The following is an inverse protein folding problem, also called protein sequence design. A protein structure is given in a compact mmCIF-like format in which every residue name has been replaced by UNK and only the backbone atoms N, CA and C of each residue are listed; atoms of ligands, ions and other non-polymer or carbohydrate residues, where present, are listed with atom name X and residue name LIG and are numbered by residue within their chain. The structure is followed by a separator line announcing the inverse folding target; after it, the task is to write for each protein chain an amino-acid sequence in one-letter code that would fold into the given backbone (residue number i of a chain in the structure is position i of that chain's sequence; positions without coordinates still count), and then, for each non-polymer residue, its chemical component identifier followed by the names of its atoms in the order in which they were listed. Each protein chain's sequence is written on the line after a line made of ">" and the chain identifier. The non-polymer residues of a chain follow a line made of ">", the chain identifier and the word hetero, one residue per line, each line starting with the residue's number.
data_IF_511037966879
#
_entry.id   IF_511037966879
#
_cell.length_a   1.000
_cell.length_b   1.000
_cell.length_c   1.000
_cell.angle_alpha   90.00
_cell.angle_beta   90.00
_cell.angle_gamma   90.00
#
_symmetry.space_group_name_H-M   'P 1'
#
loop_
_entity.id
_entity.type
_entity.pdbx_description
1 polymer ?
#
# COMPACT_ATOMS: atom_id res chain seq x y z
N UNK A 1 -24.01 -24.62 -5.03
CA UNK A 1 -23.11 -23.85 -6.05
C UNK A 1 -23.78 -22.37 -6.34
N UNK A 2 -22.79 -21.72 -6.67
CA UNK A 2 -23.23 -20.19 -7.08
C UNK A 2 -23.45 -20.64 -8.75
N UNK A 3 -24.24 -19.23 -8.90
CA UNK A 3 -24.40 -19.64 -10.51
C UNK A 3 -23.31 -19.31 -11.35
N UNK A 4 -23.07 -19.44 -12.67
CA UNK A 4 -21.93 -19.27 -13.67
C UNK A 4 -21.52 -17.77 -13.19
N UNK A 5 -20.55 -17.30 -13.05
CA UNK A 5 -20.19 -16.00 -12.98
C UNK A 5 -19.73 -15.56 -11.63
N UNK A 6 -20.01 -16.27 -10.56
CA UNK A 6 -20.23 -16.01 -9.41
C UNK A 6 -18.91 -16.43 -8.19
N UNK A 7 -18.73 -15.64 -7.39
CA UNK A 7 -17.46 -16.37 -6.35
C UNK A 7 -17.62 -16.13 -5.49
N UNK A 8 -17.70 -16.35 -4.36
CA UNK A 8 -17.92 -16.62 -3.06
C UNK A 8 -16.51 -16.78 -2.18
N UNK A 9 -15.82 -16.47 -1.68
CA UNK A 9 -14.83 -16.38 -1.03
C UNK A 9 -14.76 -16.35 0.64
N UNK A 10 -14.35 -16.84 1.57
CA UNK A 10 -14.17 -16.71 2.89
C UNK A 10 -12.51 -17.45 3.49
N UNK A 11 -12.28 -16.02 3.87
CA UNK A 11 -10.59 -16.34 4.49
C UNK A 11 -10.50 -16.04 6.08
N UNK A 12 -10.09 -17.10 6.68
CA UNK A 12 -9.76 -16.90 8.04
C UNK A 12 -8.29 -17.39 8.45
N UNK A 13 -7.42 -16.40 9.21
CA UNK A 13 -6.21 -16.56 9.32
C UNK A 13 -6.16 -16.42 10.30
N UNK A 14 -4.74 -16.91 11.07
CA UNK A 14 -4.18 -16.46 12.41
C UNK A 14 -2.33 -16.86 12.36
N UNK A 15 -1.89 -15.45 12.63
CA UNK A 15 -0.34 -15.86 12.82
C UNK A 15 0.20 -15.35 13.83
N UNK A 16 1.68 -15.40 13.93
CA UNK A 16 2.39 -14.71 15.21
C UNK A 16 3.99 -13.99 14.40
N UNK A 17 3.96 -13.08 14.43
CA UNK A 17 5.00 -12.18 14.40
C UNK A 17 5.98 -11.64 15.61
N UNK A 18 7.23 -12.50 15.21
CA UNK A 18 8.20 -11.90 16.36
C UNK A 18 8.77 -10.91 16.40
N UNK A 19 9.34 -10.39 17.31
CA UNK A 19 10.40 -8.94 17.09
C UNK A 19 11.58 -8.91 15.98
N UNK A 20 11.81 -8.21 15.94
CA UNK A 20 13.49 -8.23 15.00
C UNK A 20 14.37 -8.41 16.15
N UNK A 21 15.47 -8.56 15.35
CA UNK A 21 16.43 -8.91 16.68
C UNK A 21 16.83 -8.24 16.88
N UNK A 22 17.52 -6.82 15.92
CA UNK A 22 17.47 -5.36 16.61
C UNK A 22 16.44 -4.72 17.31
N UNK A 23 15.32 -4.65 17.58
CA UNK A 23 14.08 -4.02 17.92
C UNK A 23 14.07 -4.13 19.41
N UNK A 24 14.88 -6.00 20.11
CA UNK A 24 14.83 -6.27 21.37
C UNK A 24 16.15 -5.67 21.82
N UNK A 25 17.48 -5.70 21.18
CA UNK A 25 18.63 -5.32 22.01
C UNK A 25 18.46 -4.11 22.86
N UNK A 26 18.97 -4.36 24.25
CA UNK A 26 19.25 -3.29 24.97
C UNK A 26 20.10 -2.24 24.68
N UNK A 27 19.96 -1.65 23.23
CA UNK A 27 21.33 -1.02 23.13
C UNK A 27 20.45 0.43 22.55
N UNK A 28 21.53 1.78 22.40
CA UNK A 28 21.28 2.67 21.69
C UNK A 28 21.96 3.11 20.59
N UNK A 29 21.49 3.58 19.48
CA UNK A 29 22.41 3.70 18.34
C UNK A 29 21.45 5.11 17.68
N UNK A 30 22.55 6.23 17.30
CA UNK A 30 22.23 7.69 16.96
C UNK A 30 22.22 7.69 15.43
N UNK A 31 20.75 8.47 15.43
CA UNK A 31 20.66 8.75 13.83
C UNK A 31 21.06 10.12 13.68
N UNK A 32 21.69 10.90 14.51
CA UNK A 32 22.07 12.20 14.41
C UNK A 32 22.40 12.93 15.89
N UNK A 33 22.79 14.01 15.81
CA UNK A 33 23.15 14.52 17.08
C UNK A 33 21.97 14.72 18.52
N UNK A 34 20.97 14.89 17.88
CA UNK A 34 19.55 14.79 18.19
C UNK A 34 18.55 13.95 18.44
N UNK A 35 18.59 12.28 17.81
CA UNK A 35 18.01 11.75 17.16
C UNK A 35 18.65 10.49 17.77
N UNK A 36 18.06 9.54 19.08
CA UNK A 36 18.45 8.21 18.93
C UNK A 36 17.35 6.94 18.43
N UNK A 37 17.81 6.00 18.66
CA UNK A 37 16.85 4.53 18.38
C UNK A 37 17.09 3.65 19.62
N UNK A 38 16.28 3.48 20.18
CA UNK A 38 16.14 2.40 21.70
C UNK A 38 15.72 1.37 20.89
N UNK A 39 16.13 0.03 21.27
CA UNK A 39 15.74 -1.20 21.31
C UNK A 39 15.13 -1.28 23.00
N UNK A 40 14.25 -1.92 22.79
CA UNK A 40 13.44 -2.78 23.82
C UNK A 40 13.24 -3.77 23.82
N UNK A 41 13.87 -4.87 24.52
CA UNK A 41 13.79 -6.23 25.26
C UNK A 41 12.51 -6.95 25.89
N UNK A 42 11.40 -5.85 26.36
CA UNK A 42 10.48 -6.57 26.79
C UNK A 42 9.37 -6.35 25.71
N UNK A 43 9.58 -6.64 24.40
CA UNK A 43 8.58 -6.82 23.25
C UNK A 43 8.00 -8.11 23.37
N UNK A 44 6.54 -8.05 23.35
CA UNK A 44 6.03 -9.74 22.85
C UNK A 44 5.83 -9.25 21.80
N UNK A 45 5.81 -11.19 21.02
CA UNK A 45 5.23 -11.59 19.94
C UNK A 45 3.71 -10.63 19.73
N UNK A 46 3.78 -10.24 18.57
CA UNK A 46 2.74 -10.04 17.91
C UNK A 46 1.89 -11.04 17.54
N UNK A 47 0.38 -11.30 17.54
CA UNK A 47 -1.05 -12.52 17.20
C UNK A 47 -2.09 -11.01 16.31
N UNK A 48 -1.69 -11.93 14.78
CA UNK A 48 -2.37 -11.50 13.87
C UNK A 48 -4.15 -12.13 13.79
N UNK A 49 -4.97 -11.78 13.59
CA UNK A 49 -6.18 -12.39 13.30
C UNK A 49 -7.19 -11.71 12.19
N UNK A 50 -7.30 -12.49 10.91
CA UNK A 50 -7.64 -11.85 10.02
C UNK A 50 -8.62 -12.69 9.21
N UNK A 51 -9.84 -11.86 9.21
CA UNK A 51 -10.74 -12.33 8.67
C UNK A 51 -11.68 -11.38 6.89
N UNK A 52 -11.89 -12.11 6.10
CA UNK A 52 -12.27 -11.84 4.94
C UNK A 52 -13.24 -12.73 4.40
N UNK A 53 -14.33 -11.63 3.43
CA UNK A 53 -15.09 -12.09 2.47
C UNK A 53 -15.16 -11.46 1.62
N UNK A 54 -15.35 -12.18 0.41
CA UNK A 54 -15.21 -11.38 -0.98
C UNK A 54 -16.14 -12.35 -1.80
N UNK A 55 -16.67 -11.56 -2.52
CA UNK A 55 -17.67 -11.65 -3.45
C UNK A 55 -16.83 -11.73 -4.75
N UNK A 56 -16.87 -11.98 -6.00
CA UNK A 56 -16.76 -11.54 -7.24
C UNK A 56 -17.60 -12.09 -8.58
N UNK A 57 -17.92 -11.12 -9.13
CA UNK A 57 -18.90 -10.86 -9.54
C UNK A 57 -18.51 -11.29 -11.48
N UNK A 58 -18.63 -11.90 -12.35
CA UNK A 58 -17.92 -12.16 -13.66
C UNK A 58 -16.74 -11.98 -14.06
N UNK A 59 -16.35 -12.75 -12.75
CA UNK A 59 -14.45 -13.05 -12.73
C UNK A 59 -14.16 -11.41 -12.85
N UNK A 60 -15.16 -10.26 -12.99
CA UNK A 60 -14.36 -8.96 -12.65
C UNK A 60 -14.86 -7.88 -11.80
N UNK A 61 -15.15 -7.82 -10.98
CA UNK A 61 -15.85 -6.91 -9.92
C UNK A 61 -15.79 -7.46 -9.06
N UNK A 62 -15.20 -6.62 -8.02
CA UNK A 62 -14.45 -7.40 -6.68
C UNK A 62 -15.21 -6.45 -5.52
N UNK A 63 -16.04 -7.33 -4.35
CA UNK A 63 -16.26 -6.80 -2.81
C UNK A 63 -15.93 -7.38 -2.47
N UNK A 64 -15.06 -7.23 -1.57
CA UNK A 64 -14.68 -7.69 0.23
C UNK A 64 -15.01 -6.83 1.24
N UNK A 65 -15.85 -7.56 1.78
CA UNK A 65 -15.38 -7.17 3.77
C UNK A 65 -14.69 -8.09 4.56
N UNK A 66 -13.30 -7.11 5.08
CA UNK A 66 -12.58 -7.56 5.99
C UNK A 66 -12.78 -6.67 7.50
N UNK A 67 -11.70 -7.37 8.02
CA UNK A 67 -11.42 -7.13 9.51
C UNK A 67 -10.09 -7.88 9.61
N UNK A 68 -9.23 -6.90 10.93
CA UNK A 68 -8.48 -7.39 11.10
C UNK A 68 -7.85 -6.98 12.50
N UNK A 69 -7.27 -7.99 13.43
CA UNK A 69 -7.10 -7.62 14.70
C UNK A 69 -5.54 -7.84 15.15
N UNK A 70 -4.72 -7.32 15.45
CA UNK A 70 -3.48 -7.03 15.76
C UNK A 70 -3.41 -7.20 17.48
N UNK A 71 -3.24 -7.97 18.28
CA UNK A 71 -2.62 -8.33 19.79
C UNK A 71 -1.64 -8.11 19.99
N UNK A 72 -1.57 -7.26 20.84
CA UNK A 72 0.22 -6.78 20.97
C UNK A 72 1.06 -6.09 20.04
N UNK A 73 -0.01 -5.64 19.28
CA UNK A 73 0.71 -4.69 18.10
C UNK A 73 2.27 -4.34 18.43
N UNK A 74 2.80 -4.44 17.47
CA UNK A 74 4.42 -3.58 17.60
C UNK A 74 4.39 -2.53 16.89
N UNK A 75 4.86 -1.34 17.11
CA UNK A 75 4.87 -0.55 16.43
C UNK A 75 6.46 0.86 17.09
N UNK A 76 6.73 1.62 16.47
CA UNK A 76 7.56 2.59 16.38
C UNK A 76 6.93 3.60 17.01
N UNK A 77 7.69 3.91 18.01
CA UNK A 77 7.34 5.17 18.38
C UNK A 77 8.07 6.43 18.69
N UNK A 78 8.06 7.56 18.41
CA UNK A 78 8.58 9.09 18.71
C UNK A 78 7.94 9.59 19.85
N UNK A 79 9.22 9.76 20.41
CA UNK A 79 9.25 10.64 21.66
C UNK A 79 10.25 11.35 22.08
N UNK A 80 9.69 12.90 22.21
CA UNK A 80 10.56 13.78 22.10
C UNK A 80 10.72 14.10 23.99
N UNK A 81 12.35 13.57 24.65
CA UNK A 81 12.20 13.73 25.91
C UNK A 81 12.31 15.40 26.15
N UNK A 82 11.60 15.70 27.37
CA UNK A 82 11.68 16.97 28.22
C UNK A 82 12.99 17.32 28.75
N UNK A 83 13.89 16.14 29.06
CA UNK A 83 14.83 16.45 30.19
C UNK A 83 16.49 16.95 28.86
N UNK A 84 16.12 16.41 27.77
CA UNK A 84 17.29 16.09 26.97
C UNK A 84 16.81 16.93 25.58
N UNK A 85 17.75 17.64 25.08
CA UNK A 85 17.34 18.08 23.75
C UNK A 85 17.04 17.04 22.84
N UNK A 86 16.34 15.66 22.89
CA UNK A 86 16.73 14.40 21.77
C UNK A 86 15.13 14.29 21.48
N UNK A 87 14.99 13.67 20.30
CA UNK A 87 13.91 12.52 19.80
C UNK A 87 14.48 11.23 20.04
N UNK A 88 13.51 10.26 20.86
CA UNK A 88 13.93 8.93 21.33
C UNK A 88 12.70 8.11 20.34
N UNK A 89 13.38 7.13 18.95
CA UNK A 89 12.49 6.30 18.58
C UNK A 89 12.32 5.05 19.33
N UNK A 90 11.38 4.40 19.68
CA UNK A 90 11.39 3.11 20.74
C UNK A 90 9.99 2.73 20.01
N UNK A 91 10.31 0.90 19.96
CA UNK A 91 9.20 0.10 19.55
C UNK A 91 8.46 -0.29 20.91
N UNK A 92 7.34 -0.30 20.95
CA UNK A 92 6.67 -0.41 22.19
C UNK A 92 5.42 -1.83 21.29
N UNK A 93 4.96 -2.70 22.68
CA UNK A 93 3.55 -3.08 22.09
C UNK A 93 2.64 -2.59 22.36
N UNK A 94 1.73 -1.87 21.65
CA UNK A 94 0.23 -1.34 22.25
C UNK A 94 -0.70 -3.02 22.23
N UNK A 95 -1.82 -2.84 22.94
CA UNK A 95 -2.82 -3.82 23.67
C UNK A 95 -3.00 -4.62 22.50
N UNK A 96 -3.87 -3.56 21.12
CA UNK A 96 -3.87 -4.31 20.11
C UNK A 96 -4.54 -2.98 18.96
N UNK A 97 -4.07 -3.64 17.81
CA UNK A 97 -4.77 -2.56 16.87
C UNK A 97 -5.93 -3.36 16.42
N UNK A 98 -7.35 -3.04 15.44
CA UNK A 98 -7.96 -3.17 14.31
C UNK A 98 -8.45 -2.35 13.82
N UNK A 99 -8.31 -3.11 12.57
CA UNK A 99 -9.49 -2.79 11.39
C UNK A 99 -10.37 -3.24 10.55
N UNK A 100 -11.07 -2.40 10.58
CA UNK A 100 -12.91 -3.17 9.73
C UNK A 100 -13.31 -2.44 8.36
N UNK A 101 -13.28 -2.41 7.63
CA UNK A 101 -13.55 -2.51 6.35
C UNK A 101 -13.97 -3.00 4.85
N UNK A 102 -14.64 -2.43 3.96
CA UNK A 102 -15.07 -2.70 2.87
C UNK A 102 -14.00 -2.07 1.43
N UNK A 103 -14.08 -3.20 0.49
CA UNK A 103 -13.00 -2.95 -0.48
C UNK A 103 -14.13 -3.33 -1.95
N UNK A 104 -13.95 -1.91 -2.66
CA UNK A 104 -14.50 -2.64 -3.90
C UNK A 104 -13.46 -2.28 -5.05
N UNK A 105 -13.32 -2.84 -6.07
CA UNK A 105 -12.73 -3.56 -7.88
C UNK A 105 -13.68 -3.62 -8.58
N UNK A 106 -13.71 -1.88 -9.61
CA UNK A 106 -14.81 -2.28 -10.68
C UNK A 106 -14.16 -1.63 -11.67
N UNK A 107 -13.68 -2.80 -13.10
CA UNK A 107 -13.07 -2.54 -13.90
C UNK A 107 -14.26 -2.19 -14.98
N UNK A 108 -14.41 -0.91 -15.80
CA UNK A 108 -15.25 -0.81 -16.67
C UNK A 108 -14.41 -0.25 -18.21
N UNK A 109 -15.98 -0.48 -19.40
CA UNK A 109 -15.07 0.00 -20.60
C UNK A 109 -16.10 0.90 -21.11
N UNK A 110 -15.64 2.04 -21.68
CA UNK A 110 -16.84 2.81 -22.86
C UNK A 110 -15.94 2.87 -24.13
N UNK A 111 -16.85 1.92 -24.81
CA UNK A 111 -17.20 1.22 -26.10
C UNK A 111 -14.99 0.85 -26.32
N UNK A 112 -14.31 1.41 -27.32
CA UNK A 112 -12.88 0.76 -27.69
C UNK A 112 -11.94 2.46 -27.32
N UNK A 113 -12.65 3.36 -26.51
CA UNK A 113 -11.79 4.25 -26.60
C UNK A 113 -11.28 4.54 -24.79
N UNK A 114 -12.15 4.01 -23.63
CA UNK A 114 -11.58 3.87 -22.51
C UNK A 114 -11.72 2.52 -21.97
N UNK A 115 -10.52 2.29 -21.13
CA UNK A 115 -10.28 1.03 -20.18
C UNK A 115 -10.34 1.70 -19.05
N UNK A 116 -11.27 1.56 -17.87
CA UNK A 116 -11.17 2.06 -16.94
C UNK A 116 -10.76 0.92 -15.62
N UNK A 117 -10.13 1.06 -14.40
CA UNK A 117 -10.42 0.03 -13.41
C UNK A 117 -9.82 1.36 -12.11
N UNK A 118 -11.24 1.28 -11.27
CA UNK A 118 -11.74 2.57 -10.14
C UNK A 118 -11.66 0.75 -8.93
N UNK A 119 -11.31 1.30 -7.76
CA UNK A 119 -10.89 0.56 -6.39
C UNK A 119 -10.92 1.53 -5.26
N UNK A 120 -11.83 1.20 -4.94
CA UNK A 120 -12.08 2.09 -3.48
C UNK A 120 -12.25 1.18 -1.77
N UNK A 121 -11.36 1.46 -1.32
CA UNK A 121 -11.43 1.17 0.14
C UNK A 121 -11.70 2.46 1.19
N UNK A 122 -12.79 1.49 2.08
CA UNK A 122 -12.94 2.31 3.49
C UNK A 122 -12.86 1.64 4.58
N UNK A 123 -12.25 2.03 5.36
CA UNK A 123 -12.14 1.21 6.67
C UNK A 123 -12.50 2.48 8.27
N UNK A 124 -12.49 1.62 9.22
CA UNK A 124 -12.11 2.27 10.58
C UNK A 124 -11.27 1.15 10.96
N UNK A 125 -10.15 2.26 11.23
CA UNK A 125 -8.90 1.46 12.05
C UNK A 125 -8.79 2.03 13.88
N UNK A 126 -8.46 1.39 14.39
CA UNK A 126 -8.47 1.68 16.27
C UNK A 126 -7.34 0.88 16.72
N UNK A 127 -6.42 2.07 17.40
CA UNK A 127 -5.34 1.05 18.09
C UNK A 127 -5.55 1.92 19.71
N UNK A 128 -5.16 1.07 20.20
CA UNK A 128 -5.13 1.24 21.61
C UNK A 128 -4.37 0.52 22.42
N UNK A 129 -4.03 1.01 23.83
CA UNK A 129 -2.61 1.12 24.78
C UNK A 129 -3.51 1.70 25.92
N UNK A 130 -3.20 0.39 27.24
CA UNK A 130 -3.57 1.28 28.04
C UNK A 130 -2.27 2.13 29.31
N UNK A 131 -1.72 1.89 29.02
CA UNK A 131 -0.42 2.41 29.64
C UNK A 131 0.99 2.85 28.46
N UNK A 132 0.51 3.53 27.63
CA UNK A 132 1.66 4.53 26.39
C UNK A 132 2.06 5.31 26.97
N UNK A 133 3.30 5.33 27.22
CA UNK A 133 4.52 6.28 28.35
C UNK A 133 3.24 7.25 30.05
N UNK A 134 2.89 6.22 30.47
CA UNK A 134 1.81 6.46 31.63
C UNK A 134 0.69 7.43 31.18
N UNK A 135 -0.06 7.23 30.08
CA UNK A 135 -1.36 8.02 29.69
C UNK A 135 -2.02 7.16 28.81
N UNK A 136 -3.36 7.15 29.34
CA UNK A 136 -4.01 5.92 28.14
C UNK A 136 -4.11 6.51 26.85
N UNK A 137 -3.89 5.75 25.72
CA UNK A 137 -4.34 6.35 24.19
C UNK A 137 -5.31 4.85 23.35
N UNK A 138 -6.13 5.63 23.00
CA UNK A 138 -7.50 5.20 22.19
C UNK A 138 -7.40 5.91 21.26
N UNK A 139 -7.11 5.51 19.82
CA UNK A 139 -7.13 6.00 18.63
C UNK A 139 -8.06 5.32 17.85
N UNK A 140 -8.89 6.18 16.83
CA UNK A 140 -9.70 6.30 15.78
C UNK A 140 -9.74 6.77 14.80
N UNK A 141 -10.32 5.92 13.75
CA UNK A 141 -10.25 6.97 12.36
C UNK A 141 -10.35 6.23 11.50
N UNK A 142 -11.82 6.46 10.19
CA UNK A 142 -11.94 6.61 9.17
C UNK A 142 -11.20 6.49 8.28
N UNK A 143 -10.46 6.08 7.31
CA UNK A 143 -9.83 6.46 6.24
C UNK A 143 -10.84 5.88 4.82
N UNK A 144 -10.17 6.58 4.07
CA UNK A 144 -11.08 6.05 2.82
C UNK A 144 -9.76 5.76 1.44
N UNK A 145 -9.08 5.48 1.08
CA UNK A 145 -8.19 5.52 0.13
C UNK A 145 -8.94 4.92 -1.58
N UNK A 146 -8.70 5.96 -2.82
CA UNK A 146 -9.35 5.32 -4.19
C UNK A 146 -7.82 5.36 -4.80
N UNK A 147 -8.37 4.47 -5.58
CA UNK A 147 -6.87 4.03 -6.82
C UNK A 147 -7.85 4.35 -8.23
N UNK A 148 -7.64 5.06 -9.21
CA UNK A 148 -7.61 4.86 -10.59
C UNK A 148 -6.61 4.47 -11.49
N UNK A 149 -7.13 3.85 -13.09
CA UNK A 149 -6.80 3.60 -13.79
C UNK A 149 -7.17 3.78 -14.65
N UNK A 150 -7.06 4.40 -15.63
CA UNK A 150 -7.44 4.60 -17.09
C UNK A 150 -6.90 4.89 -17.85
N UNK A 151 -6.91 4.04 -19.37
CA UNK A 151 -6.07 4.05 -20.23
C UNK A 151 -7.17 4.51 -21.43
N UNK A 152 -6.80 5.47 -22.27
CA UNK A 152 -7.47 6.13 -23.45
C UNK A 152 -6.70 5.83 -24.45
N UNK A 153 -7.59 5.23 -25.48
CA UNK A 153 -7.37 4.34 -26.58
C UNK A 153 -7.40 5.59 -27.57
N UNK A 154 -6.20 6.77 -28.01
CA UNK A 154 -6.23 7.73 -28.56
C UNK A 154 -6.49 7.55 -30.00
N UNK A 155 -5.53 6.44 -30.67
CA UNK A 155 -5.78 6.06 -31.84
C UNK A 155 -5.28 4.52 -32.18
N UNK A 156 -6.17 4.00 -32.89
CA UNK A 156 -5.54 2.25 -33.24
C UNK A 156 -4.54 2.65 -34.31
N UNK A 157 -4.32 3.43 -34.98
CA UNK A 157 -3.58 3.72 -36.63
C UNK A 157 -3.05 4.90 -36.53
N UNK A 158 -1.58 4.83 -36.32
CA UNK A 158 -1.09 4.28 -35.20
C UNK A 158 -1.43 4.27 -33.96
N UNK A 159 -0.93 2.90 -33.48
CA UNK A 159 -1.27 2.82 -31.97
C UNK A 159 -0.81 3.56 -31.14
N UNK A 160 -1.60 4.51 -30.04
CA UNK A 160 -1.73 5.70 -29.59
C UNK A 160 -2.44 5.22 -28.20
N UNK A 161 -1.79 4.83 -27.10
CA UNK A 161 -2.93 4.87 -25.41
C UNK A 161 -2.34 6.20 -24.95
N UNK A 162 -3.09 6.73 -23.62
CA UNK A 162 -2.77 7.52 -22.57
C UNK A 162 -3.21 7.03 -21.60
N UNK A 163 -3.02 7.13 -20.72
CA UNK A 163 -2.75 6.37 -19.25
C UNK A 163 -3.02 7.49 -18.21
N UNK A 164 -3.97 7.50 -17.61
CA UNK A 164 -3.50 8.84 -16.16
C UNK A 164 -4.25 7.58 -14.93
N UNK A 165 -3.08 7.89 -14.08
CA UNK A 165 -2.96 6.82 -12.88
C UNK A 165 -3.31 7.70 -11.75
N UNK A 166 -4.20 7.54 -10.94
CA UNK A 166 -4.58 8.75 -9.74
C UNK A 166 -5.11 7.57 -8.18
N UNK A 167 -4.58 8.49 -7.29
CA UNK A 167 -4.26 7.89 -5.94
C UNK A 167 -4.72 9.17 -5.10
N UNK A 168 -5.70 8.91 -3.86
CA UNK A 168 -6.07 9.41 -3.16
C UNK A 168 -6.81 9.15 -1.92
N UNK A 169 -5.87 9.69 -0.73
CA UNK A 169 -6.21 8.72 0.52
C UNK A 169 -6.77 10.23 0.94
N UNK A 170 -7.63 10.29 2.41
CA UNK A 170 -7.83 10.89 3.03
C UNK A 170 -7.24 11.02 4.68
N UNK A 171 -7.58 12.03 5.34
CA UNK A 171 -6.16 11.33 6.64
C UNK A 171 -6.35 9.87 7.66
N UNK A 172 -5.13 9.81 7.75
CA UNK A 172 -5.08 8.31 7.99
C UNK A 172 -4.08 8.52 9.49
N UNK A 173 -4.15 7.15 10.37
CA UNK A 173 -3.39 7.38 11.43
C UNK A 173 -2.47 6.29 11.46
N UNK A 174 -1.18 5.98 11.98
CA UNK A 174 -0.31 5.11 12.18
C UNK A 174 -0.03 4.98 13.45
N UNK A 175 -0.62 4.36 14.47
CA UNK A 175 0.54 4.42 15.91
C UNK A 175 0.07 5.95 16.38
N UNK A 176 0.87 6.85 16.27
CA UNK A 176 1.28 7.95 17.37
C UNK A 176 1.14 9.02 16.18
N UNK A 177 1.17 8.48 15.02
CA UNK A 177 1.70 9.82 13.32
C UNK A 177 0.61 9.73 13.08
N UNK A 178 0.32 11.14 12.92
CA UNK A 178 -1.53 11.52 12.37
C UNK A 178 -0.40 11.67 10.68
N UNK A 179 -1.37 11.19 9.95
CA UNK A 179 -1.03 11.21 8.10
C UNK A 179 -1.97 12.22 7.68
N UNK A 180 -1.44 13.20 6.80
CA UNK A 180 -2.91 13.88 6.72
C UNK A 180 -3.19 13.42 5.15
N UNK A 181 -3.74 13.86 4.75
CA UNK A 181 -4.51 13.40 2.79
C UNK A 181 -3.32 13.59 2.35
N UNK A 182 -3.60 12.70 1.21
CA UNK A 182 -2.30 12.84 0.29
C UNK A 182 -2.95 12.03 -1.05
N UNK A 183 -1.84 12.50 -2.04
CA UNK A 183 -2.92 11.82 -3.70
C UNK A 183 -1.86 12.42 -4.53
N UNK A 184 -2.03 11.49 -5.55
CA UNK A 184 -0.64 11.73 -7.10
C UNK A 184 -1.64 11.51 -7.94
N UNK A 185 -1.10 12.10 -9.51
CA UNK A 185 -2.24 11.67 -10.71
C UNK A 185 -0.54 11.95 -11.50
N UNK A 186 -0.76 10.51 -12.09
CA UNK A 186 0.10 10.41 -12.85
C UNK A 186 -0.18 10.08 -14.82
N UNK A 187 0.72 10.13 -15.53
CA UNK A 187 0.14 10.51 -16.89
C UNK A 187 1.08 9.36 -17.54
N UNK A 188 0.71 9.03 -18.48
CA UNK A 188 1.79 8.31 -19.59
C UNK A 188 1.30 8.60 -20.98
N UNK A 189 2.04 8.58 -22.09
CA UNK A 189 1.42 8.82 -23.51
C UNK A 189 2.21 7.53 -23.94
N UNK A 190 1.92 6.81 -24.11
CA UNK A 190 2.60 5.33 -25.09
C UNK A 190 2.15 4.96 -26.78
N UNK A 191 3.07 5.11 -27.33
CA UNK A 191 3.42 5.55 -29.06
C UNK A 191 3.58 3.93 -29.43
N UNK A 192 3.03 2.91 -29.77
CA UNK A 192 3.72 2.13 -30.62
C UNK A 192 3.46 1.86 -31.80
N UNK A 193 4.47 1.11 -32.65
CA UNK A 193 4.91 1.48 -33.72
C UNK A 193 6.14 0.18 -34.46
N UNK A 194 6.18 -0.13 -35.99
CA UNK A 194 6.81 -0.47 -36.57
C UNK A 194 6.33 -2.20 -36.23
N UNK A 195 4.71 -1.93 -36.71
CA UNK A 195 4.20 -3.15 -36.66
C UNK A 195 3.99 -3.81 -35.31
N UNK A 196 4.25 -2.88 -33.97
CA UNK A 196 4.29 -3.64 -32.53
C UNK A 196 5.93 -3.84 -31.92
N UNK A 197 6.97 -3.58 -33.04
CA UNK A 197 8.11 -4.46 -32.40
C UNK A 197 8.76 -2.84 -31.68
N UNK A 198 8.35 -1.95 -31.73
CA UNK A 198 9.03 -0.66 -31.76
C UNK A 198 7.82 0.30 -30.04
N UNK A 199 8.28 0.68 -29.20
CA UNK A 199 7.40 1.53 -28.17
C UNK A 199 7.75 2.56 -27.42
N UNK A 200 7.49 3.90 -27.51
CA UNK A 200 7.87 4.92 -27.49
C UNK A 200 7.20 5.15 -25.67
N UNK A 201 7.40 5.74 -25.03
CA UNK A 201 6.46 5.76 -23.56
C UNK A 201 7.15 7.40 -23.35
N UNK A 202 6.20 8.23 -23.02
CA UNK A 202 6.82 9.85 -22.36
C UNK A 202 5.89 9.71 -21.09
N UNK A 203 6.76 9.44 -19.65
CA UNK A 203 5.67 10.08 -18.78
C UNK A 203 6.10 11.04 -17.72
N UNK A 204 5.04 11.27 -17.29
CA UNK A 204 5.11 12.41 -15.73
C UNK A 204 4.47 11.67 -14.35
N UNK A 205 5.78 11.27 -14.15
CA UNK A 205 4.51 10.99 -12.56
C UNK A 205 4.23 12.30 -11.48
N UNK A 206 3.43 12.09 -10.63
CA UNK A 206 2.87 13.03 -10.25
C UNK A 206 2.99 14.27 -10.67
N UNK A 207 2.23 14.01 -11.51
CA UNK A 207 1.98 15.96 -12.30
C UNK A 207 1.66 17.22 -11.40
N UNK A 208 0.95 17.08 -10.60
CA UNK A 208 0.88 18.26 -9.68
C UNK A 208 1.75 18.54 -8.19
N UNK A 209 3.29 17.46 -7.96
CA UNK A 209 3.54 17.49 -6.75
C UNK A 209 2.94 17.56 -5.48
N UNK A 210 2.09 16.71 -5.60
CA UNK A 210 1.24 16.58 -4.22
C UNK A 210 1.99 15.05 -3.21
N UNK A 211 2.56 14.11 -3.96
CA UNK A 211 2.98 13.11 -2.74
C UNK A 211 3.98 13.60 -1.86
N UNK A 212 3.75 14.68 -1.65
CA UNK A 212 4.72 14.83 0.06
C UNK A 212 4.35 14.06 1.17
N UNK A 213 5.04 13.31 1.90
CA UNK A 213 4.90 12.88 3.32
C UNK A 213 5.51 13.81 4.35
N UNK A 214 3.91 14.06 4.99
CA UNK A 214 4.42 14.76 6.71
C UNK A 214 3.85 13.63 7.20
N UNK A 215 4.43 13.41 8.40
CA UNK A 215 3.72 12.96 9.27
C UNK A 215 3.77 14.07 10.86
N UNK A 216 2.63 14.18 11.54
CA UNK A 216 2.58 14.96 12.95
C UNK A 216 2.05 14.09 13.82
N UNK A 217 2.86 13.95 15.19
CA UNK A 217 3.24 13.18 16.17
C UNK A 217 2.33 13.86 17.56
N UNK A 218 0.92 13.83 17.90
CA UNK A 218 0.62 14.47 19.06
C UNK A 218 -0.61 13.99 20.29
N UNK A 219 0.16 13.67 21.10
CA UNK A 219 -0.09 13.16 21.98
C UNK A 219 0.22 13.36 23.58
N UNK A 220 -0.09 13.45 24.75
CA UNK A 220 0.35 14.18 25.74
C UNK A 220 1.30 15.69 25.63
N UNK A 221 2.07 15.89 25.87
CA UNK A 221 3.15 16.77 26.14
C UNK A 221 3.74 16.47 24.30
N UNK A 222 3.30 15.96 23.58
CA UNK A 222 4.14 15.65 22.40
C UNK A 222 3.78 16.70 20.96
N UNK A 223 4.43 17.40 20.59
CA UNK A 223 3.72 18.08 19.05
C UNK A 223 4.85 18.42 18.07
N UNK A 224 5.23 17.28 17.74
CA UNK A 224 6.20 16.49 16.96
C UNK A 224 5.73 16.81 15.41
N UNK A 225 5.79 17.94 14.58
CA UNK A 225 5.84 17.63 12.93
C UNK A 225 6.89 17.58 11.94
N UNK A 226 6.56 16.63 11.08
CA UNK A 226 7.51 16.28 10.34
C UNK A 226 7.11 16.66 8.62
N UNK A 227 8.28 17.56 8.01
CA UNK A 227 8.02 17.66 7.00
C UNK A 227 8.88 17.35 5.92
N UNK A 228 8.25 16.41 5.27
CA UNK A 228 9.75 15.99 4.23
C UNK A 228 9.72 16.64 2.79
N UNK A 229 10.71 17.69 2.69
CA UNK A 229 9.88 18.83 1.19
C UNK A 229 10.85 17.53 0.44
N UNK A 230 10.53 16.96 -0.58
CA UNK A 230 10.95 16.13 -1.80
C UNK A 230 9.93 16.58 -2.82
N UNK A 231 10.84 16.38 -3.97
CA UNK A 231 9.93 16.59 -5.80
C UNK A 231 9.58 15.43 -5.75
N UNK A 232 8.54 15.43 -6.00
CA UNK A 232 7.77 13.90 -6.37
C UNK A 232 7.65 13.98 -7.72
N UNK A 233 7.45 14.97 -8.72
CA UNK A 233 7.28 15.00 -9.95
C UNK A 233 8.51 14.88 -10.94
N UNK A 234 8.30 13.44 -11.47
CA UNK A 234 9.32 12.89 -12.50
C UNK A 234 8.98 13.05 -13.66
N UNK A 235 9.58 13.35 -14.89
CA UNK A 235 9.52 12.74 -16.57
C UNK A 235 10.51 11.90 -16.78
N UNK A 236 10.16 11.52 -17.65
CA UNK A 236 10.26 9.89 -18.12
C UNK A 236 10.54 9.73 -19.59
N UNK A 237 11.10 9.18 -19.91
CA UNK A 237 10.96 8.25 -21.45
C UNK A 237 11.55 7.37 -21.44
N UNK A 238 11.10 6.46 -22.03
CA UNK A 238 11.37 5.22 -22.73
C UNK A 238 11.28 4.62 -23.91
N UNK A 239 12.40 3.61 -24.29
CA UNK A 239 12.21 3.16 -25.61
C UNK A 239 12.54 1.72 -25.34
N UNK A 240 11.80 0.98 -25.77
CA UNK A 240 11.86 -0.12 -25.84
C UNK A 240 11.71 -1.16 -27.82
N UNK A 241 12.58 -1.81 -27.83
CA UNK A 241 12.43 -2.62 -29.22
C UNK A 241 12.62 -3.99 -28.72
N UNK A 242 11.57 -4.37 -30.00
CA UNK A 242 11.41 -6.44 -30.08
C UNK A 242 12.16 -6.80 -31.10
N UNK A 243 13.55 -7.23 -30.67
CA UNK A 243 14.36 -7.71 -31.63
C UNK A 243 14.03 -9.28 -31.62
N UNK A 244 14.57 -10.14 -32.73
CA UNK A 244 14.20 -11.62 -32.98
C UNK A 244 12.34 -11.96 -32.84
N UNK A 245 12.46 -12.87 -33.79
CA UNK A 245 11.22 -13.52 -33.65
C UNK A 245 11.69 -15.36 -33.68
N UNK A 246 11.51 -14.92 -31.55
CA UNK A 246 11.64 -16.37 -31.59
C UNK A 246 10.51 -17.29 -31.54
N UNK A 247 10.10 -18.12 -32.33
CA UNK A 247 9.19 -19.01 -32.63
C UNK A 247 9.67 -20.07 -31.01
N UNK A 248 8.74 -19.88 -30.23
CA UNK A 248 8.41 -20.81 -29.60
C UNK A 248 8.15 -22.44 -29.74
N UNK A 249 9.61 -23.14 -29.96
CA UNK A 249 9.36 -24.46 -30.34
C UNK A 249 8.32 -25.01 -29.55
N UNK A 250 6.97 -26.02 -30.32
CA UNK A 250 6.51 -26.74 -29.73
C UNK A 250 7.46 -28.04 -28.89
N UNK A 251 7.51 -27.94 -27.71
CA UNK A 251 7.82 -29.35 -27.51
C UNK A 251 6.82 -30.17 -27.84
N UNK A 252 7.72 -31.45 -28.41
CA UNK A 252 7.29 -32.71 -28.59
C UNK A 252 6.58 -33.29 -27.61
N UNK A 253 5.93 -33.87 -27.16
CA UNK A 253 5.31 -34.46 -26.50
C UNK A 253 6.44 -36.01 -26.21
N UNK A 254 6.68 -35.87 -24.80
CA UNK A 254 7.85 -37.09 -24.87
C UNK A 254 6.83 -38.71 -24.98
N UNK A 255 7.27 -39.37 -25.66
CA UNK A 255 6.24 -40.43 -26.11
C UNK A 255 6.84 -41.33 -24.34
N UNK A 256 5.68 -41.68 -23.68
CA UNK A 256 5.73 -42.19 -22.47
C UNK A 256 4.62 -43.85 -22.44
N UNK A 257 4.45 -44.38 -23.60
CA UNK A 257 4.54 -45.70 -24.22
C UNK A 257 5.09 -46.44 -24.05
N UNK A 258 6.65 -46.30 -23.37
CA UNK A 258 7.50 -47.57 -23.00
C UNK A 258 7.24 -47.73 -21.49
N UNK A 259 6.80 -47.06 -21.11
CA UNK A 259 6.23 -47.29 -19.74
C UNK A 259 4.99 -47.58 -18.91
N UNK A 260 4.21 -48.51 -20.12
CA UNK A 260 2.51 -49.08 -19.47
C UNK A 260 3.45 -50.36 -19.84
#
# INVERSE_FOLDING_TARGET
>A
MPAAGHVLQLSLSSDKEYPEYWSVQNSISYMGAYSEIQGNPYLKPATNYETSFTYILKSKYVFSAFYSYTKNNEMQTLYQSPERLVEIYKFFNFDFSSQAGLMMTVPFKVKKWLDSRITAIGFRYRQKDSDFWDIPFDRKLYTFVLTMNNTFTLSTKPDLKFTLTGFYQNRAIQGIFDLPRSGNLDAALRYTFAKGKAQLTLKCDDIFNTSTVSTQVRYGLQNVKNHYMRTTRTFGVSFNYKFGGYKEKKREEVDTSRFK
#
